data_IF_538380820557
#
_entry.id   IF_538380820557
#
_cell.length_a   1.000
_cell.length_b   1.000
_cell.length_c   1.000
_cell.angle_alpha   90.00
_cell.angle_beta   90.00
_cell.angle_gamma   90.00
#
_symmetry.space_group_name_H-M   'P 1'
#
loop_
_entity.id
_entity.type
_entity.pdbx_description
1 polymer ?
#
# COMPACT_ATOMS: atom_id res chain seq x y z
N UNK A 1 -12.00 35.88 -12.95
CA UNK A 1 -10.72 35.17 -13.54
C UNK A 1 -10.41 33.66 -12.19
N UNK A 2 -10.26 34.43 -10.78
CA UNK A 2 -9.63 33.67 -9.80
C UNK A 2 -10.54 32.50 -9.52
N UNK A 3 -11.95 32.70 -9.25
CA UNK A 3 -12.88 31.97 -8.71
C UNK A 3 -12.88 30.12 -10.12
N UNK A 4 -12.79 31.07 -11.48
CA UNK A 4 -13.12 30.04 -12.79
C UNK A 4 -11.97 29.53 -12.23
N UNK A 5 -10.43 29.64 -12.11
CA UNK A 5 -9.33 28.76 -11.97
C UNK A 5 -9.39 27.99 -10.61
N UNK A 6 -9.88 28.27 -9.41
CA UNK A 6 -10.18 27.21 -8.44
C UNK A 6 -11.25 26.72 -8.64
N UNK A 7 -12.32 26.92 -9.27
CA UNK A 7 -13.41 25.70 -9.77
C UNK A 7 -13.13 24.84 -10.96
N UNK A 8 -12.01 25.03 -12.04
CA UNK A 8 -11.47 24.03 -13.00
C UNK A 8 -10.57 23.10 -12.15
N UNK A 9 -9.66 23.66 -11.20
CA UNK A 9 -8.55 22.99 -10.21
C UNK A 9 -9.42 21.78 -9.75
N UNK A 10 -10.27 22.85 -8.88
CA UNK A 10 -11.25 21.62 -8.10
C UNK A 10 -11.89 20.60 -9.12
N UNK A 11 -12.44 20.86 -10.50
CA UNK A 11 -12.98 19.66 -11.48
C UNK A 11 -11.99 19.26 -11.46
N UNK A 12 -10.63 19.06 -12.20
CA UNK A 12 -9.66 18.46 -12.75
C UNK A 12 -9.13 17.81 -10.94
N UNK A 13 -9.21 17.72 -10.37
CA UNK A 13 -8.66 17.01 -8.99
C UNK A 13 -9.90 16.11 -8.61
N UNK A 14 -10.96 16.27 -8.57
CA UNK A 14 -12.17 15.39 -8.46
C UNK A 14 -11.95 14.52 -9.63
N UNK A 15 -11.63 14.79 -10.48
CA UNK A 15 -12.07 14.14 -12.14
C UNK A 15 -10.72 12.84 -11.89
N UNK A 16 -9.57 13.55 -11.10
CA UNK A 16 -8.51 12.78 -11.27
C UNK A 16 -8.73 11.20 -9.74
N UNK A 17 -9.12 11.89 -9.20
CA UNK A 17 -9.87 10.79 -7.31
C UNK A 17 -10.67 9.93 -8.39
N UNK A 18 -11.81 10.51 -9.26
CA UNK A 18 -12.34 9.52 -9.64
C UNK A 18 -12.16 8.72 -10.43
N UNK A 19 -11.18 9.07 -11.26
CA UNK A 19 -10.55 8.03 -12.02
C UNK A 19 -9.15 7.14 -11.32
N UNK A 20 -8.79 7.28 -9.98
CA UNK A 20 -8.23 6.54 -9.53
C UNK A 20 -9.04 5.47 -8.37
N UNK A 21 -10.12 5.86 -8.42
CA UNK A 21 -11.60 5.18 -7.80
C UNK A 21 -11.75 4.11 -8.44
N UNK A 22 -11.74 4.27 -10.04
CA UNK A 22 -12.31 3.09 -10.91
C UNK A 22 -11.39 2.22 -11.29
N UNK A 23 -10.08 2.22 -11.64
CA UNK A 23 -8.75 1.49 -11.47
C UNK A 23 -8.92 0.77 -9.95
N UNK A 24 -9.19 1.34 -8.98
CA UNK A 24 -9.20 0.86 -7.87
C UNK A 24 -10.45 -0.34 -7.86
N UNK A 25 -11.64 -0.06 -8.07
CA UNK A 25 -12.54 -0.90 -8.59
C UNK A 25 -12.53 -1.58 -9.34
N UNK A 26 -12.09 -1.34 -10.46
CA UNK A 26 -11.42 -2.15 -11.55
C UNK A 26 -10.36 -3.48 -11.37
N UNK A 27 -9.02 -3.26 -10.49
CA UNK A 27 -8.39 -4.61 -9.28
C UNK A 27 -9.01 -5.12 -8.74
N UNK A 28 -9.72 -4.10 -8.36
CA UNK A 28 -10.94 -5.81 -7.13
C UNK A 28 -11.76 -6.53 -7.48
N UNK A 29 -12.20 -5.97 -9.14
CA UNK A 29 -13.38 -6.55 -9.76
C UNK A 29 -12.09 -8.05 -10.72
N UNK A 30 -10.76 -7.69 -11.22
CA UNK A 30 -10.09 -8.45 -11.10
C UNK A 30 -9.52 -9.70 -10.20
N UNK A 31 -9.85 -8.94 -9.40
CA UNK A 31 -8.95 -9.94 -8.26
C UNK A 31 -10.14 -11.29 -7.91
N UNK A 32 -11.37 -10.26 -7.75
CA UNK A 32 -12.64 -11.54 -7.94
C UNK A 32 -12.50 -12.69 -8.73
N UNK A 33 -12.35 -12.32 -10.25
CA UNK A 33 -12.80 -13.30 -11.10
C UNK A 33 -11.80 -14.88 -11.15
N UNK A 34 -10.77 -14.72 -10.59
CA UNK A 34 -10.25 -15.92 -10.48
C UNK A 34 -9.42 -16.54 -11.44
N UNK A 35 -8.92 -15.49 -11.98
CA UNK A 35 -7.83 -15.85 -13.53
C UNK A 35 -6.04 -14.86 -13.10
N UNK A 36 -5.91 -15.42 -11.97
CA UNK A 36 -4.72 -14.75 -11.47
C UNK A 36 -3.29 -15.61 -11.55
N UNK A 37 -2.57 -15.56 -12.38
CA UNK A 37 -1.11 -16.26 -12.45
C UNK A 37 -0.32 -15.79 -12.00
N UNK A 38 -0.07 -16.83 -10.91
CA UNK A 38 1.34 -16.83 -9.97
C UNK A 38 2.37 -17.20 -10.72
N UNK A 39 3.33 -16.39 -10.47
CA UNK A 39 4.58 -16.90 -11.04
C UNK A 39 5.89 -16.39 -10.03
N UNK A 40 7.36 -16.81 -10.17
CA UNK A 40 8.03 -16.84 -9.12
C UNK A 40 8.65 -15.40 -9.12
N UNK A 41 8.10 -14.42 -8.22
CA UNK A 41 8.81 -13.07 -8.02
C UNK A 41 10.08 -12.73 -7.49
N UNK A 42 11.21 -12.12 -7.68
CA UNK A 42 11.86 -11.77 -6.38
C UNK A 42 11.78 -10.57 -5.44
N UNK A 43 11.76 -10.43 -4.67
CA UNK A 43 11.55 -10.01 -3.47
C UNK A 43 12.48 -8.73 -4.14
N UNK A 44 13.76 -8.61 -4.34
CA UNK A 44 14.72 -7.78 -4.73
C UNK A 44 13.42 -6.90 -5.60
N UNK A 45 13.52 -7.37 -7.28
CA UNK A 45 12.61 -6.70 -8.07
C UNK A 45 11.46 -5.72 -7.64
N UNK A 46 10.86 -5.95 -6.42
CA UNK A 46 9.66 -5.36 -6.21
C UNK A 46 10.31 -4.21 -5.19
N UNK A 47 11.31 -4.30 -4.40
CA UNK A 47 12.20 -3.15 -3.47
C UNK A 47 12.60 -2.11 -4.46
N UNK A 48 13.48 -2.77 -5.78
CA UNK A 48 13.68 -1.91 -6.84
C UNK A 48 12.73 -0.70 -7.76
N UNK A 49 11.96 -1.58 -7.42
CA UNK A 49 10.58 -0.86 -8.17
C UNK A 49 10.31 0.27 -7.61
N UNK A 50 10.11 0.06 -6.27
CA UNK A 50 9.28 0.96 -5.42
C UNK A 50 10.49 2.12 -5.09
N UNK A 51 11.88 1.48 -5.13
CA UNK A 51 13.15 2.39 -5.30
C UNK A 51 13.13 3.69 -6.75
N UNK A 52 12.92 3.40 -7.64
CA UNK A 52 12.27 3.88 -8.78
C UNK A 52 11.56 4.90 -8.38
N UNK A 53 10.32 4.52 -8.27
CA UNK A 53 8.99 5.15 -8.32
C UNK A 53 9.17 6.49 -6.88
N UNK A 54 9.51 5.90 -5.49
CA UNK A 54 9.20 6.72 -4.74
C UNK A 54 10.31 7.76 -4.75
N UNK A 55 12.03 7.37 -4.50
CA UNK A 55 13.11 7.52 -3.92
C UNK A 55 13.36 8.68 -4.94
N UNK A 56 13.82 8.04 -6.40
CA UNK A 56 14.17 8.75 -8.05
C UNK A 56 13.21 9.70 -7.82
N UNK A 57 11.95 9.03 -8.46
CA UNK A 57 10.79 10.10 -8.88
C UNK A 57 10.50 10.82 -8.04
N UNK A 58 9.83 10.79 -6.97
CA UNK A 58 9.34 11.63 -5.66
C UNK A 58 10.36 11.96 -5.01
N UNK A 59 11.57 11.79 -4.94
CA UNK A 59 12.81 12.16 -4.24
C UNK A 59 12.68 12.28 -2.56
N UNK A 60 11.68 10.81 -1.78
CA UNK A 60 11.25 10.50 -0.91
C UNK A 60 12.21 9.70 -0.25
N UNK A 61 12.33 10.24 1.12
CA UNK A 61 12.87 10.14 2.15
C UNK A 61 12.69 8.27 2.96
N UNK A 62 12.92 7.91 2.09
CA UNK A 62 12.73 5.88 2.08
C UNK A 62 13.81 5.34 2.75
N UNK A 63 14.15 4.47 3.63
CA UNK A 63 15.15 3.47 4.28
C UNK A 63 14.49 2.49 3.45
N UNK A 64 15.60 1.55 2.76
CA UNK A 64 15.00 0.23 2.55
C UNK A 64 16.07 -0.95 3.10
N UNK A 65 15.76 -2.06 3.94
CA UNK A 65 16.88 -2.91 3.93
C UNK A 65 15.53 -4.61 4.02
N UNK A 66 16.77 -5.59 2.98
CA UNK A 66 15.68 -6.71 2.95
C UNK A 66 16.74 -7.70 2.22
N UNK A 67 16.23 -8.92 2.98
CA UNK A 67 17.09 -10.21 2.37
C UNK A 67 16.64 -10.21 0.93
N UNK A 68 17.37 -11.02 0.58
CA UNK A 68 16.88 -11.79 -0.56
C UNK A 68 15.98 -13.01 -0.70
N UNK A 69 15.49 -13.16 -1.86
CA UNK A 69 14.14 -14.02 -1.85
C UNK A 69 12.91 -14.05 -2.61
N UNK A 70 12.58 -15.95 -3.42
CA UNK A 70 11.58 -15.78 -4.14
C UNK A 70 10.62 -15.93 -3.67
N UNK A 71 9.30 -15.35 -4.19
CA UNK A 71 8.24 -15.43 -3.43
C UNK A 71 6.87 -16.15 -4.58
N UNK A 72 5.60 -16.86 -4.61
CA UNK A 72 4.97 -17.02 -5.21
C UNK A 72 3.77 -15.63 -5.27
N UNK A 73 3.73 -15.27 -6.16
CA UNK A 73 3.01 -13.57 -6.24
C UNK A 73 2.68 -13.19 -8.10
N UNK A 74 1.37 -12.71 -7.86
CA UNK A 74 1.22 -11.44 -8.96
C UNK A 74 1.65 -10.56 -8.51
N UNK A 75 2.86 -10.47 -9.48
CA UNK A 75 3.82 -8.84 -9.63
C UNK A 75 3.19 -7.76 -9.56
N UNK A 76 2.31 -7.43 -10.46
CA UNK A 76 1.69 -6.22 -10.20
C UNK A 76 0.74 -6.07 -9.13
N UNK A 77 -0.31 -6.87 -8.66
CA UNK A 77 -1.14 -6.92 -7.50
C UNK A 77 0.16 -6.86 -6.19
N UNK A 78 0.63 -7.10 -6.28
CA UNK A 78 1.87 -7.09 -4.84
C UNK A 78 2.82 -5.37 -5.11
N UNK A 79 3.18 -5.44 -6.24
CA UNK A 79 3.51 -3.54 -6.64
C UNK A 79 2.35 -3.20 -5.81
N UNK A 80 0.95 -3.14 -6.38
CA UNK A 80 -0.15 -2.13 -6.40
C UNK A 80 -0.38 -2.55 -4.30
N UNK A 81 -0.17 -3.04 -3.59
CA UNK A 81 -0.29 -3.74 -1.98
C UNK A 81 0.71 -2.51 -1.40
N UNK A 82 2.36 -2.78 -2.26
CA UNK A 82 3.24 -1.85 -1.61
C UNK A 82 3.35 -0.41 -1.80
N UNK A 83 3.02 0.09 -2.88
CA UNK A 83 2.49 0.97 -3.21
C UNK A 83 1.62 2.16 -2.00
N UNK A 84 0.07 1.52 -2.30
CA UNK A 84 -1.23 1.85 -1.17
C UNK A 84 -0.47 1.77 -0.07
N UNK A 85 0.40 1.14 0.38
CA UNK A 85 1.25 0.66 1.68
C UNK A 85 1.94 2.06 2.10
N UNK A 86 2.80 2.45 1.09
CA UNK A 86 3.97 3.59 1.16
C UNK A 86 3.34 4.85 1.10
N UNK A 87 2.03 4.71 -0.24
CA UNK A 87 1.14 6.33 0.14
C UNK A 87 0.60 6.71 1.40
N UNK A 88 0.14 5.41 2.03
CA UNK A 88 -0.32 5.61 3.67
C UNK A 88 0.70 6.21 4.28
N UNK A 89 1.73 5.63 4.40
CA UNK A 89 2.64 5.89 5.22
C UNK A 89 3.21 7.23 5.30
N UNK A 90 3.28 7.98 3.57
CA UNK A 90 3.83 8.64 3.55
C UNK A 90 2.83 10.23 4.03
N UNK A 91 1.72 9.79 3.70
CA UNK A 91 -0.01 10.60 4.45
C UNK A 91 0.32 10.76 5.75
N UNK A 92 0.70 9.60 6.42
CA UNK A 92 0.38 9.32 7.81
C UNK A 92 1.98 10.10 8.25
N UNK A 93 3.17 10.23 7.65
CA UNK A 93 4.26 10.82 8.14
C UNK A 93 4.09 12.25 8.35
N UNK A 94 4.95 12.71 9.14
CA UNK A 94 5.36 14.15 9.64
C UNK A 94 5.96 14.67 8.32
N UNK A 95 5.96 15.98 8.09
CA UNK A 95 6.81 16.57 7.24
C UNK A 95 8.47 16.22 7.89
N UNK A 96 9.33 15.86 6.59
CA UNK A 96 10.46 15.53 6.80
C UNK A 96 10.65 13.86 7.03
N UNK A 97 9.35 13.14 7.77
CA UNK A 97 9.66 11.94 8.24
C UNK A 97 9.83 10.81 7.55
N UNK A 98 10.98 9.87 7.86
CA UNK A 98 11.40 8.72 7.45
C UNK A 98 10.59 7.96 7.60
N UNK A 99 10.63 7.24 6.32
CA UNK A 99 9.97 5.86 6.00
C UNK A 99 10.42 4.84 6.05
N UNK A 100 10.44 3.74 6.56
CA UNK A 100 11.48 2.25 6.98
C UNK A 100 10.48 1.08 5.98
N UNK A 101 11.32 0.67 5.06
CA UNK A 101 10.65 -0.59 4.10
C UNK A 101 11.64 -1.68 4.19
N UNK A 102 11.29 -2.80 5.27
CA UNK A 102 11.56 -4.24 5.45
C UNK A 102 11.58 -5.16 4.61
N UNK A 103 12.22 -6.11 4.14
CA UNK A 103 12.07 -7.13 3.79
C UNK A 103 12.53 -8.72 4.71
N UNK A 104 12.33 -9.71 5.27
CA UNK A 104 12.45 -10.46 5.84
C UNK A 104 12.45 -12.01 5.58
N UNK A 105 13.41 -12.90 5.08
CA UNK A 105 13.34 -14.05 5.07
C UNK A 105 13.08 -15.44 5.92
N UNK A 106 11.96 -15.63 6.14
CA UNK A 106 11.71 -16.53 6.89
C UNK A 106 11.45 -18.12 6.69
N UNK A 107 11.34 -18.51 7.67
CA UNK A 107 11.21 -20.06 7.36
C UNK A 107 10.19 -20.36 6.74
N UNK A 108 8.73 -19.89 6.57
CA UNK A 108 7.54 -20.77 5.88
C UNK A 108 7.17 -19.43 5.24
N UNK A 109 7.82 -18.08 4.54
CA UNK A 109 7.48 -17.19 3.78
C UNK A 109 8.67 -15.96 3.79
N UNK A 110 8.40 -14.51 3.18
CA UNK A 110 8.95 -13.39 2.85
C UNK A 110 7.82 -12.27 3.51
N UNK A 111 8.15 -11.88 4.20
CA UNK A 111 7.72 -10.69 5.11
C UNK A 111 7.91 -9.45 4.18
N UNK A 112 6.88 -8.92 4.19
CA UNK A 112 7.27 -7.56 3.95
C UNK A 112 6.54 -6.49 4.94
N UNK A 113 7.13 -5.43 5.15
CA UNK A 113 6.98 -4.60 6.30
C UNK A 113 7.28 -3.23 5.96
N UNK A 114 6.13 -2.08 6.23
CA UNK A 114 6.07 -0.74 5.96
C UNK A 114 6.09 -0.07 7.07
N UNK A 115 7.17 0.72 7.73
CA UNK A 115 7.12 1.54 9.14
C UNK A 115 7.13 2.79 8.87
N UNK A 116 6.10 3.65 9.44
CA UNK A 116 6.40 4.91 9.51
C UNK A 116 6.21 5.66 11.10
N UNK A 117 6.91 6.77 11.50
CA UNK A 117 6.37 7.31 12.63
C UNK A 117 6.32 8.90 12.38
N UNK A 118 4.48 8.81 13.02
CA UNK A 118 3.65 9.52 12.62
C UNK A 118 2.55 9.74 14.02
N UNK A 119 1.29 9.93 12.95
CA UNK A 119 0.26 10.26 14.23
C UNK A 119 -0.48 9.28 14.71
N UNK A 120 0.11 7.79 14.20
CA UNK A 120 -0.26 6.81 14.35
C UNK A 120 -1.84 6.43 13.81
N UNK A 121 -2.42 5.58 15.21
CA UNK A 121 -4.43 4.80 14.72
C UNK A 121 -4.58 4.67 15.91
N UNK A 122 -5.92 5.37 16.55
CA UNK A 122 -6.44 4.47 17.88
C UNK A 122 -6.55 3.39 17.55
N UNK A 123 -6.51 2.12 18.25
CA UNK A 123 -7.09 1.21 18.36
C UNK A 123 -8.10 0.53 18.44
N UNK A 124 -8.88 1.59 18.70
CA UNK A 124 -10.78 1.05 18.11
C UNK A 124 -11.32 1.08 16.33
N UNK A 125 -9.80 1.53 16.12
CA UNK A 125 -9.88 2.08 14.66
C UNK A 125 -9.60 1.08 13.59
N UNK A 126 -8.62 0.26 14.17
CA UNK A 126 -7.66 -0.98 13.29
C UNK A 126 -8.23 -2.11 12.75
N UNK A 127 -9.99 -2.11 13.45
CA UNK A 127 -10.48 -3.30 12.67
C UNK A 127 -11.22 -2.51 11.63
N UNK A 128 -11.88 -1.61 11.15
CA UNK A 128 -12.18 -0.52 10.25
C UNK A 128 -11.26 -0.04 9.15
N UNK A 129 -10.16 0.56 9.49
CA UNK A 129 -9.32 1.01 8.46
C UNK A 129 -9.28 0.11 7.01
N UNK A 130 -9.58 -1.29 7.54
CA UNK A 130 -9.19 -2.28 5.65
C UNK A 130 -10.95 -2.56 5.49
N UNK A 131 -11.74 -1.54 5.93
CA UNK A 131 -13.52 -1.75 5.15
C UNK A 131 -13.25 -0.27 3.84
N UNK A 132 -13.76 -0.57 2.89
CA UNK A 132 -13.95 0.18 1.48
C UNK A 132 -14.43 1.41 2.12
N UNK A 133 -14.40 2.55 1.68
CA UNK A 133 -14.54 4.18 2.13
C UNK A 133 -14.62 4.49 3.20
N UNK A 134 -13.66 3.09 4.39
CA UNK A 134 -13.77 4.18 5.75
C UNK A 134 -12.21 5.00 5.82
N UNK A 135 -12.68 6.06 6.83
CA UNK A 135 -11.07 6.35 7.21
C UNK A 135 -11.75 7.16 8.66
N UNK A 136 -10.10 7.31 8.95
CA UNK A 136 -10.28 7.80 10.93
C UNK A 136 -10.28 9.32 10.85
N UNK A 137 -9.74 10.25 10.12
CA UNK A 137 -10.36 11.85 9.73
C UNK A 137 -11.03 12.38 8.53
N UNK A 138 -11.55 12.60 8.51
CA UNK A 138 -12.40 12.78 7.23
C UNK A 138 -11.98 14.46 7.01
N UNK A 139 -11.75 15.07 7.59
CA UNK A 139 -10.98 16.05 7.05
C UNK A 139 -10.00 16.13 6.73
N UNK A 140 -9.05 15.39 7.26
CA UNK A 140 -7.39 15.64 6.95
C UNK A 140 -7.91 15.11 5.42
N UNK A 141 -8.51 13.83 5.27
CA UNK A 141 -8.45 12.90 3.91
C UNK A 141 -9.05 13.39 2.56
N UNK A 142 -9.82 15.15 2.93
CA UNK A 142 -10.44 15.76 1.65
C UNK A 142 -8.96 16.48 0.99
N UNK A 143 -7.93 17.23 2.00
CA UNK A 143 -6.61 17.56 1.67
C UNK A 143 -6.04 16.51 1.30
N UNK A 144 -5.90 15.37 1.34
CA UNK A 144 -4.73 14.76 0.64
C UNK A 144 -5.22 13.50 -0.34
N UNK A 145 -6.21 13.88 -0.70
CA UNK A 145 -6.62 13.14 -1.66
C UNK A 145 -6.89 11.67 -1.38
N UNK A 146 -7.28 11.00 -0.30
CA UNK A 146 -7.92 9.82 0.01
C UNK A 146 -8.95 9.21 0.35
N UNK A 147 -9.32 8.10 -1.06
CA UNK A 147 -10.93 7.34 -1.30
C UNK A 147 -10.99 6.55 -0.21
N UNK A 148 -10.43 5.61 0.76
CA UNK A 148 -10.67 5.32 1.78
C UNK A 148 -10.63 3.67 1.36
N UNK A 149 -10.46 3.29 0.05
CA UNK A 149 -10.19 1.90 -1.01
C UNK A 149 -8.58 1.16 -0.87
N UNK A 150 -7.76 2.11 -0.59
CA UNK A 150 -6.04 1.41 -0.63
C UNK A 150 -6.10 0.30 0.15
N UNK A 151 -6.40 0.43 1.73
CA UNK A 151 -5.56 -0.74 2.46
C UNK A 151 -7.26 -2.12 2.38
N UNK A 152 -8.51 -1.45 1.67
CA UNK A 152 -9.75 -2.37 1.37
C UNK A 152 -8.87 -3.24 -0.06
N UNK A 153 -7.72 -2.56 -0.73
CA UNK A 153 -7.82 -3.07 -1.85
C UNK A 153 -6.47 -4.22 -1.52
N UNK A 154 -5.94 -3.66 -0.88
CA UNK A 154 -4.64 -4.01 0.15
C UNK A 154 -4.81 -5.99 0.22
N UNK A 155 -6.43 -5.67 1.22
CA UNK A 155 -6.49 -6.79 2.13
C UNK A 155 -7.33 -7.94 0.77
N UNK A 156 -8.21 -7.26 0.17
CA UNK A 156 -8.45 -8.20 -1.44
C UNK A 156 -7.57 -9.26 -2.00
N UNK A 157 -6.38 -7.90 -2.18
CA UNK A 157 -5.29 -8.74 -2.65
C UNK A 157 -4.53 -9.95 -2.09
N UNK A 158 -4.49 -9.49 -0.51
CA UNK A 158 -3.66 -10.79 0.22
C UNK A 158 -3.96 -11.74 0.50
N UNK A 159 -6.21 -11.50 0.21
CA UNK A 159 -6.60 -12.77 0.67
C UNK A 159 -6.34 -13.64 -0.53
N UNK A 160 -6.23 -13.51 -1.98
CA UNK A 160 -5.81 -13.79 -2.77
C UNK A 160 -4.81 -14.66 -3.06
N UNK A 161 -3.49 -13.78 -2.79
CA UNK A 161 -2.41 -14.95 -2.40
C UNK A 161 -2.08 -15.35 -0.77
N UNK A 162 -3.37 -15.78 -0.70
CA UNK A 162 -3.04 -16.51 0.80
C UNK A 162 -2.90 -15.82 2.27
N UNK A 163 -2.46 -14.57 2.35
CA UNK A 163 -1.75 -13.99 3.30
C UNK A 163 -2.93 -12.54 3.45
N UNK A 164 -2.60 -12.11 4.78
CA UNK A 164 -3.36 -10.96 5.27
C UNK A 164 -2.42 -9.78 5.65
N UNK A 165 -3.24 -8.55 5.68
CA UNK A 165 -2.49 -7.34 6.12
C UNK A 165 -2.64 -7.07 7.48
N UNK A 166 -1.36 -7.36 8.41
CA UNK A 166 -0.93 -7.00 9.64
C UNK A 166 -0.89 -5.74 9.94
N UNK A 167 -1.61 -5.06 10.51
CA UNK A 167 -1.74 -3.77 11.33
C UNK A 167 -0.69 -3.45 12.74
N UNK A 168 -0.30 -3.13 12.99
CA UNK A 168 0.45 -2.27 14.30
C UNK A 168 0.51 -0.84 14.69
N UNK A 169 -0.22 -0.32 15.64
CA UNK A 169 -0.05 0.81 15.38
C UNK A 169 -0.20 1.48 16.64
N UNK A 170 0.03 2.93 17.25
CA UNK A 170 0.20 3.65 18.75
C UNK A 170 -0.14 5.34 18.23
N UNK A 171 -0.81 5.91 18.66
CA UNK A 171 -1.20 6.92 18.81
C UNK A 171 -0.08 7.96 18.90
N UNK A 172 0.10 8.26 18.31
CA UNK A 172 1.61 9.39 18.51
C UNK A 172 2.55 9.17 18.16
N UNK A 173 2.60 7.41 17.92
CA UNK A 173 4.43 6.68 17.50
C UNK A 173 4.29 6.54 16.13
N UNK A 174 3.51 5.88 15.45
CA UNK A 174 3.04 5.38 14.06
C UNK A 174 2.85 4.54 14.39
N UNK A 175 2.39 3.61 12.88
CA UNK A 175 2.36 2.42 12.47
C UNK A 175 3.54 1.16 12.18
N UNK A 176 3.03 0.59 11.79
CA UNK A 176 3.63 -0.91 11.36
C UNK A 176 2.50 -1.65 9.94
N UNK A 177 2.65 -1.93 9.39
CA UNK A 177 2.14 -2.60 8.33
C UNK A 177 3.20 -3.58 7.68
N UNK A 178 2.60 -4.94 7.88
CA UNK A 178 3.44 -5.90 7.40
C UNK A 178 2.21 -7.03 6.73
N UNK A 179 2.81 -7.90 5.81
CA UNK A 179 2.26 -9.08 5.38
C UNK A 179 2.95 -9.97 4.94
N UNK A 180 2.95 -11.22 4.81
CA UNK A 180 3.88 -12.41 4.51
C UNK A 180 3.01 -13.45 2.65
N UNK A 181 4.51 -13.13 2.07
CA UNK A 181 4.14 -14.19 1.04
C UNK A 181 5.01 -15.68 1.24
N UNK A 182 3.86 -16.65 0.54
CA UNK A 182 4.80 -17.86 0.59
C UNK A 182 5.54 -17.86 -0.31
N UNK A 183 7.03 -18.56 0.07
CA UNK A 183 8.00 -18.72 -1.18
C UNK A 183 7.85 -19.66 -2.38
N UNK A 184 8.75 -19.43 -3.15
CA UNK A 184 8.28 -19.91 -4.18
C UNK A 184 8.99 -21.65 -4.05
N UNK A 185 8.14 -22.78 -4.55
CA UNK A 185 8.80 -23.58 -4.53
C UNK A 185 9.01 -24.70 -5.78
N UNK A 186 10.05 -24.96 -6.42
CA UNK A 186 10.03 -25.91 -7.54
C UNK A 186 8.98 -26.89 -7.57
N UNK A 187 8.78 -27.66 -6.46
CA UNK A 187 7.12 -28.51 -6.96
C UNK A 187 6.07 -28.05 -7.37
N UNK A 188 5.95 -26.82 -7.34
CA UNK A 188 4.72 -26.38 -7.83
C UNK A 188 3.95 -26.15 -9.15
N UNK A 189 4.92 -26.73 -10.38
CA UNK A 189 4.58 -26.83 -11.42
C UNK A 189 3.57 -27.79 -12.35
#
# INVERSE_FOLDING_TARGET
EEKQFMSANYIYTEGKRLEAMSFRLLDIMVTRRGEVEFTMVSAESLFLYLYDMYVINKSMKIYFNYDDGMVRAEANLIKSVLMNLLDNAFKASEADGLIEVYGHLMKDGYCFEVKVHGVGIPKEELHKITKAFYMVDKSRSRSRNGAGLGLALCAEILELHKSRLNIRSELGKGTTMSFTLPLWKEDQL
#
